data_IF_201408357955
#
_entry.id   IF_201408357955
#
_cell.length_a   1.000
_cell.length_b   1.000
_cell.length_c   1.000
_cell.angle_alpha   90.00
_cell.angle_beta   90.00
_cell.angle_gamma   90.00
#
_symmetry.space_group_name_H-M   'P 1'
#
loop_
_entity.id
_entity.type
_entity.pdbx_description
1 polymer ?
#
# COMPACT_ATOMS: atom_id res chain seq x y z
N UNK A 1 5.16 -14.53 29.37
CA UNK A 1 4.75 -15.68 28.63
C UNK A 1 4.85 -15.45 27.10
N UNK A 2 3.81 -14.73 26.47
CA UNK A 2 3.47 -14.46 25.35
C UNK A 2 4.65 -13.16 25.04
N UNK A 3 5.10 -12.16 25.37
CA UNK A 3 6.47 -11.46 25.57
C UNK A 3 7.42 -12.05 25.15
N UNK A 4 8.21 -13.40 25.77
CA UNK A 4 9.28 -14.41 25.48
C UNK A 4 9.12 -14.67 24.37
N UNK A 5 7.84 -15.35 23.93
CA UNK A 5 7.06 -16.54 22.59
C UNK A 5 7.74 -15.31 21.65
N UNK A 6 7.12 -13.98 21.52
CA UNK A 6 7.17 -12.67 20.40
C UNK A 6 8.76 -12.19 20.57
N UNK A 7 10.01 -12.41 21.49
CA UNK A 7 11.68 -12.18 21.06
C UNK A 7 11.68 -13.25 20.86
N UNK A 8 11.46 -14.64 20.87
CA UNK A 8 11.53 -15.36 20.05
C UNK A 8 11.42 -15.80 18.65
N UNK A 9 10.17 -15.23 18.46
CA UNK A 9 9.64 -14.84 16.79
C UNK A 9 10.55 -13.89 15.88
N UNK A 10 10.91 -12.70 16.94
CA UNK A 10 12.04 -11.64 16.03
C UNK A 10 12.83 -11.89 16.16
N UNK A 11 14.23 -12.90 17.01
CA UNK A 11 15.20 -13.10 17.23
C UNK A 11 15.38 -14.12 16.36
N UNK A 12 14.43 -14.82 15.68
CA UNK A 12 14.68 -15.85 14.44
C UNK A 12 14.26 -14.63 12.56
N UNK A 13 14.07 -13.78 12.74
CA UNK A 13 13.86 -13.07 11.88
C UNK A 13 12.43 -12.55 11.46
N UNK A 14 11.40 -13.01 12.60
CA UNK A 14 10.26 -12.82 12.70
C UNK A 14 9.65 -13.52 11.17
N UNK A 15 8.31 -13.30 10.95
CA UNK A 15 7.49 -13.88 9.57
C UNK A 15 7.05 -15.36 10.11
N UNK A 16 6.81 -15.39 11.92
CA UNK A 16 6.95 -16.60 12.31
C UNK A 16 5.71 -16.45 13.80
N UNK A 17 4.77 -18.06 13.85
CA UNK A 17 4.25 -18.15 14.94
C UNK A 17 5.04 -18.85 16.28
N UNK A 18 5.69 -18.27 17.56
CA UNK A 18 5.79 -19.16 18.18
C UNK A 18 4.67 -19.14 19.22
N UNK A 19 4.83 -20.52 19.32
CA UNK A 19 3.35 -21.50 20.62
C UNK A 19 4.41 -21.86 21.70
N UNK A 20 3.98 -21.30 22.76
CA UNK A 20 4.65 -22.05 24.32
C UNK A 20 3.42 -23.27 24.74
N UNK A 21 4.34 -24.26 24.46
CA UNK A 21 3.45 -25.61 25.73
C UNK A 21 3.72 -25.66 26.65
N UNK A 22 3.61 -26.48 27.37
CA UNK A 22 3.92 -26.88 28.94
C UNK A 22 4.92 -26.87 28.99
N UNK A 23 6.19 -27.10 28.48
CA UNK A 23 7.41 -28.06 28.19
C UNK A 23 8.40 -26.68 27.47
N UNK A 24 7.42 -26.94 26.19
CA UNK A 24 8.55 -26.47 24.79
C UNK A 24 8.32 -25.57 24.32
N UNK A 25 8.83 -24.43 23.32
CA UNK A 25 7.95 -23.83 22.47
C UNK A 25 8.36 -24.51 20.96
N UNK A 26 7.11 -24.15 19.95
CA UNK A 26 6.48 -24.68 19.01
C UNK A 26 6.79 -23.82 17.98
N UNK A 27 7.02 -23.99 16.65
CA UNK A 27 7.30 -22.61 15.48
C UNK A 27 7.40 -23.17 14.39
N UNK A 28 6.10 -22.18 14.02
CA UNK A 28 4.90 -22.22 12.79
C UNK A 28 5.75 -21.30 11.69
N UNK A 29 6.10 -21.42 10.22
CA UNK A 29 6.22 -20.49 9.77
C UNK A 29 7.99 -20.33 9.75
N UNK A 30 8.31 -19.14 9.11
CA UNK A 30 10.09 -18.90 8.74
C UNK A 30 10.50 -19.05 7.92
N UNK A 31 10.50 -18.68 7.02
CA UNK A 31 11.11 -18.91 5.27
C UNK A 31 12.63 -18.91 5.50
N UNK A 32 13.66 -19.65 4.89
CA UNK A 32 15.27 -19.52 5.07
C UNK A 32 15.58 -18.65 3.83
N UNK A 33 16.74 -18.25 4.38
CA UNK A 33 17.27 -16.48 3.66
C UNK A 33 17.30 -16.91 1.57
N UNK A 34 17.15 -18.01 1.18
CA UNK A 34 17.23 -18.33 -0.26
C UNK A 34 15.89 -17.41 -1.05
N UNK A 35 15.11 -17.08 -0.28
CA UNK A 35 13.75 -16.70 -0.95
C UNK A 35 14.64 -14.85 -1.10
N UNK A 36 15.53 -14.07 -0.37
CA UNK A 36 15.52 -12.69 -0.47
C UNK A 36 16.47 -12.16 -1.90
N UNK A 37 17.10 -13.11 -2.62
CA UNK A 37 18.06 -12.70 -3.83
C UNK A 37 16.75 -12.51 -4.44
N UNK A 38 15.63 -13.61 -5.01
CA UNK A 38 15.07 -13.73 -5.67
C UNK A 38 13.95 -12.20 -5.68
N UNK A 39 13.14 -11.82 -4.28
CA UNK A 39 12.66 -10.40 -4.23
C UNK A 39 13.26 -9.40 -4.78
N UNK A 40 14.66 -9.41 -4.98
CA UNK A 40 15.19 -7.69 -4.63
C UNK A 40 15.19 -8.06 -6.14
N UNK A 41 15.78 -9.15 -7.50
CA UNK A 41 15.47 -9.10 -8.35
C UNK A 41 13.73 -8.70 -9.53
N UNK A 42 12.79 -9.66 -8.50
CA UNK A 42 11.32 -9.28 -9.12
C UNK A 42 11.29 -7.91 -8.52
N UNK A 43 11.51 -7.16 -7.31
CA UNK A 43 11.10 -5.98 -6.88
C UNK A 43 11.41 -4.57 -7.75
N UNK A 44 12.84 -4.95 -8.35
CA UNK A 44 13.67 -4.01 -9.23
C UNK A 44 12.43 -4.14 -10.57
N UNK A 45 12.21 -4.80 -10.97
CA UNK A 45 11.81 -5.29 -12.21
C UNK A 45 10.48 -4.62 -12.03
N UNK A 46 9.75 -4.91 -11.40
CA UNK A 46 8.28 -4.30 -11.09
C UNK A 46 8.45 -2.64 -10.69
N UNK A 47 9.81 -2.17 -9.64
CA UNK A 47 9.87 -1.05 -9.75
C UNK A 47 9.97 0.13 -11.32
N UNK A 48 10.48 -1.14 -11.81
CA UNK A 48 10.32 -0.30 -13.67
C UNK A 48 9.22 -0.40 -13.96
N UNK A 49 8.68 -1.40 -14.02
CA UNK A 49 7.39 -1.62 -14.70
C UNK A 49 6.13 -0.23 -14.30
N UNK A 50 6.37 -0.02 -12.96
CA UNK A 50 5.36 0.71 -12.47
C UNK A 50 5.76 2.34 -13.06
N UNK A 51 7.39 2.71 -12.84
CA UNK A 51 7.91 3.53 -13.46
C UNK A 51 7.37 3.91 -14.97
N UNK A 52 7.36 2.96 -15.64
CA UNK A 52 6.88 3.08 -16.94
C UNK A 52 5.39 3.40 -17.14
N UNK A 53 4.57 3.18 -16.37
CA UNK A 53 3.35 3.20 -16.69
C UNK A 53 3.10 4.45 -16.15
N UNK A 54 3.77 5.25 -14.59
CA UNK A 54 3.61 6.50 -14.24
C UNK A 54 4.22 7.20 -15.53
N UNK A 55 5.13 7.01 -15.85
CA UNK A 55 6.35 8.27 -16.97
C UNK A 55 4.94 8.22 -18.20
N UNK A 56 3.39 7.12 -18.55
CA UNK A 56 3.01 7.29 -19.55
C UNK A 56 1.63 8.15 -19.01
N UNK A 57 1.71 8.03 -17.78
CA UNK A 57 0.49 8.76 -17.44
C UNK A 57 0.09 9.90 -17.81
N UNK A 58 -0.71 10.70 -17.62
CA UNK A 58 -0.97 12.13 -17.58
C UNK A 58 -1.29 12.35 -16.04
N UNK A 59 -2.04 11.97 -15.15
CA UNK A 59 -1.75 11.96 -13.77
C UNK A 59 -1.74 10.64 -12.83
N UNK A 60 -1.58 10.27 -12.00
CA UNK A 60 -1.65 9.55 -11.27
C UNK A 60 -2.17 9.38 -10.07
N UNK A 61 -3.29 8.65 -9.70
CA UNK A 61 -4.52 8.61 -8.67
C UNK A 61 -3.77 7.46 -7.95
N UNK A 62 -3.84 7.20 -6.23
CA UNK A 62 -3.10 6.15 -5.44
C UNK A 62 -4.30 6.01 -4.32
N UNK A 63 -4.81 5.21 -4.47
CA UNK A 63 -6.26 4.57 -2.86
C UNK A 63 -5.34 2.84 -2.35
N UNK A 64 -6.02 3.02 -1.25
CA UNK A 64 -5.35 1.93 -0.37
C UNK A 64 -7.18 1.37 -0.54
N UNK A 65 -7.15 0.53 0.58
CA UNK A 65 -8.43 -0.03 1.61
C UNK A 65 -9.33 1.36 1.72
N UNK A 66 -10.80 0.91 2.08
CA UNK A 66 -11.89 1.66 2.87
C UNK A 66 -10.95 1.49 4.63
N UNK A 67 -11.46 2.55 4.69
CA UNK A 67 -10.76 2.40 5.82
C UNK A 67 -9.58 2.47 6.30
N UNK A 68 -8.61 3.40 5.26
CA UNK A 68 -7.33 2.90 5.51
C UNK A 68 -6.58 3.34 6.85
N UNK A 69 -5.39 2.39 7.01
CA UNK A 69 -4.34 2.08 7.80
C UNK A 69 -3.40 2.98 8.15
N UNK A 70 -2.19 3.10 8.46
CA UNK A 70 -0.85 3.08 8.55
C UNK A 70 0.43 2.88 7.57
N UNK A 71 -0.13 1.36 7.19
CA UNK A 71 0.35 0.69 5.68
C UNK A 71 -0.13 1.38 4.58
N UNK A 72 -1.89 1.20 4.42
CA UNK A 72 -1.85 2.01 3.17
C UNK A 72 -2.15 3.21 2.98
N UNK A 73 -2.20 4.51 3.98
CA UNK A 73 -1.39 5.58 4.24
C UNK A 73 -0.17 5.80 3.33
N UNK A 74 0.96 5.00 4.30
CA UNK A 74 2.18 5.03 3.79
C UNK A 74 2.39 4.28 2.55
N UNK A 75 2.82 3.44 1.97
CA UNK A 75 2.34 2.87 0.35
C UNK A 75 1.93 3.94 -0.53
N UNK A 76 0.61 4.81 0.35
CA UNK A 76 0.25 5.74 -1.22
C UNK A 76 0.96 6.67 -1.05
N UNK A 77 1.48 7.74 0.19
CA UNK A 77 2.51 8.28 0.16
C UNK A 77 3.81 8.00 -0.25
N UNK A 78 4.11 6.84 -0.40
CA UNK A 78 5.55 6.31 -1.28
C UNK A 78 5.36 6.30 -3.12
N UNK A 79 4.69 5.97 -3.23
CA UNK A 79 3.83 6.01 -4.40
C UNK A 79 3.47 7.94 -4.59
N UNK A 80 3.09 8.13 -4.15
CA UNK A 80 2.59 9.64 -4.43
C UNK A 80 4.40 10.14 -4.69
N UNK A 81 5.35 10.14 -3.70
CA UNK A 81 6.61 10.21 -3.97
C UNK A 81 6.87 9.65 -4.85
N UNK A 82 7.57 8.76 -5.52
CA UNK A 82 7.70 8.30 -6.76
C UNK A 82 7.08 9.31 -8.01
N UNK A 83 6.15 8.91 -8.57
CA UNK A 83 4.99 9.66 -9.13
C UNK A 83 5.77 11.50 -9.28
N UNK A 84 5.61 11.97 -8.10
CA UNK A 84 6.02 13.50 -8.34
C UNK A 84 7.80 13.50 -8.40
N UNK A 85 8.73 12.56 -8.32
CA UNK A 85 9.93 12.71 -8.66
C UNK A 85 9.95 12.84 -10.15
N UNK A 86 8.81 11.97 -10.75
CA UNK A 86 9.08 12.07 -12.63
C UNK A 86 8.01 13.08 -12.99
N UNK A 87 8.02 14.26 -12.29
CA UNK A 87 7.21 15.47 -12.69
C UNK A 87 5.58 14.96 -13.19
N UNK A 88 4.52 14.08 -12.09
CA UNK A 88 3.45 13.79 -12.59
C UNK A 88 2.73 14.68 -11.26
N UNK A 89 1.89 15.00 -11.69
CA UNK A 89 0.79 14.94 -10.79
C UNK A 89 -0.33 13.94 -10.17
N UNK A 90 0.13 14.35 -8.73
CA UNK A 90 -0.29 12.81 -8.20
C UNK A 90 -1.29 13.02 -7.25
N UNK A 91 -2.32 12.39 -6.73
CA UNK A 91 -3.35 12.82 -5.92
C UNK A 91 -3.42 11.04 -4.97
N UNK A 92 -4.13 11.47 -3.38
CA UNK A 92 -3.98 10.47 -3.10
C UNK A 92 -5.59 10.39 -2.51
N UNK A 93 -6.43 9.41 -2.90
CA UNK A 93 -7.53 9.20 -2.63
C UNK A 93 -8.28 8.51 -1.08
N UNK A 94 -8.88 9.34 -0.55
CA UNK A 94 -8.90 8.56 1.07
C UNK A 94 -9.81 9.72 1.76
N UNK A 95 -10.87 8.93 2.37
CA UNK A 95 -11.59 9.86 3.04
C UNK A 95 -10.98 10.07 4.68
N UNK A 96 -10.97 11.13 4.66
CA UNK A 96 -10.26 11.71 5.92
C UNK A 96 -10.38 11.97 7.31
N UNK A 97 -12.22 11.18 7.08
CA UNK A 97 -13.01 11.13 8.75
C UNK A 97 -12.88 9.67 8.71
N UNK A 98 -13.03 9.20 7.45
CA UNK A 98 -12.91 7.53 8.13
C UNK A 98 -11.84 6.64 7.74
N UNK A 99 -10.77 6.92 8.66
CA UNK A 99 -9.60 6.09 8.40
C UNK A 99 -9.06 6.00 9.88
N UNK A 100 -8.65 4.92 9.80
CA UNK A 100 -7.47 4.55 10.91
C UNK A 100 -6.19 5.49 11.09
N UNK A 101 -5.59 5.94 10.38
CA UNK A 101 -4.43 6.63 10.19
C UNK A 101 -4.52 8.45 10.23
N UNK A 102 -5.09 8.61 11.26
CA UNK A 102 -5.20 10.12 11.65
C UNK A 102 -4.64 11.14 12.07
N UNK A 103 -4.12 10.64 12.57
CA UNK A 103 -2.61 11.21 13.41
C UNK A 103 -1.54 11.41 12.32
N UNK A 104 -1.25 10.33 11.49
CA UNK A 104 -0.12 10.62 10.36
C UNK A 104 -0.75 11.56 8.98
N UNK A 105 -2.35 11.68 9.02
CA UNK A 105 -2.82 12.43 7.83
C UNK A 105 -3.05 13.39 8.62
N UNK A 106 -3.62 14.00 9.63
CA UNK A 106 -2.80 15.72 10.41
C UNK A 106 -1.34 15.88 10.14
N UNK A 107 -0.75 15.31 10.39
CA UNK A 107 0.85 15.88 9.83
C UNK A 107 1.23 15.49 8.71
N UNK A 108 0.71 14.95 7.87
CA UNK A 108 1.05 14.67 6.37
C UNK A 108 0.66 16.15 5.50
N UNK A 109 -1.00 16.54 6.25
CA UNK A 109 -1.54 17.43 5.72
C UNK A 109 -0.75 18.83 6.19
N UNK A 110 -0.38 19.23 7.28
CA UNK A 110 0.32 20.22 7.83
C UNK A 110 1.63 20.53 7.24
N UNK A 111 2.16 19.84 5.97
CA UNK A 111 3.17 19.67 5.24
C UNK A 111 2.35 20.61 4.50
N UNK A 112 2.81 21.89 3.54
CA UNK A 112 2.60 22.28 2.24
C UNK A 112 2.87 21.63 1.31
N UNK A 113 4.04 20.62 0.75
CA UNK A 113 3.76 19.96 -0.10
C UNK A 113 2.80 18.92 -0.18
N UNK A 114 1.69 18.70 0.91
CA UNK A 114 0.76 17.58 0.79
C UNK A 114 -0.68 19.04 0.71
N UNK A 115 -0.54 19.82 0.86
CA UNK A 115 -2.09 20.32 0.90
C UNK A 115 -2.85 20.29 -0.22
N UNK A 116 -2.82 19.69 -1.30
CA UNK A 116 -3.92 19.50 -2.32
C UNK A 116 -3.58 18.13 -2.53
N UNK A 117 -2.93 16.92 -2.05
CA UNK A 117 -2.57 15.68 -2.37
C UNK A 117 -3.49 14.91 -2.02
N UNK A 118 -4.71 15.28 -0.81
CA UNK A 118 -5.53 14.17 -0.21
C UNK A 118 -6.86 14.29 -1.13
N UNK A 119 -7.38 13.61 -1.74
CA UNK A 119 -8.55 13.80 -2.25
C UNK A 119 -9.88 12.86 -1.59
N UNK A 120 -11.11 13.22 -1.69
CA UNK A 120 -11.76 12.33 -1.44
C UNK A 120 -12.80 11.11 -2.35
N UNK A 121 -12.93 10.21 -2.41
CA UNK A 121 -12.95 9.69 -3.63
C UNK A 121 -14.58 10.15 -4.69
N UNK A 122 -15.08 11.08 -4.31
CA UNK A 122 -16.39 11.70 -5.10
C UNK A 122 -15.70 12.67 -5.95
N UNK A 123 -14.53 13.75 -5.50
CA UNK A 123 -13.39 14.73 -6.10
C UNK A 123 -13.20 14.01 -6.69
N UNK A 124 -11.91 13.00 -6.52
CA UNK A 124 -11.82 12.32 -7.05
C UNK A 124 -11.91 11.87 -8.77
N UNK A 125 -12.98 11.19 -8.60
CA UNK A 125 -14.07 10.74 -9.68
C UNK A 125 -14.14 12.23 -10.83
N UNK A 126 -14.61 13.30 -10.41
CA UNK A 126 -15.07 14.70 -10.87
C UNK A 126 -14.03 14.92 -11.24
N UNK A 127 -12.81 15.06 -10.82
CA UNK A 127 -11.16 15.33 -11.61
C UNK A 127 -10.34 14.25 -12.76
N UNK A 128 -11.08 12.93 -12.72
CA UNK A 128 -10.51 11.65 -13.30
C UNK A 128 -10.65 12.54 -14.65
N UNK A 129 -9.15 12.18 -15.42
CA UNK A 129 -9.50 12.38 -17.07
C UNK A 129 -8.82 11.15 -17.36
N UNK A 130 -8.94 10.99 -18.95
CA UNK A 130 -8.79 9.40 -19.60
C UNK A 130 -7.23 9.77 -19.95
N UNK A 131 -6.55 9.12 -19.63
CA UNK A 131 -5.06 8.82 -19.55
C UNK A 131 -4.56 8.76 -18.10
N UNK A 132 -5.28 9.07 -16.93
CA UNK A 132 -5.11 8.59 -16.02
C UNK A 132 -4.66 7.24 -15.62
N UNK A 133 -3.19 7.03 -14.57
CA UNK A 133 -2.80 5.92 -13.75
C UNK A 133 -3.49 6.00 -12.80
N UNK A 134 -4.16 4.90 -12.25
CA UNK A 134 -4.70 4.27 -10.98
C UNK A 134 -3.75 3.60 -10.12
N UNK A 135 -3.27 3.57 -8.98
CA UNK A 135 -2.19 2.52 -8.68
C UNK A 135 -3.05 2.10 -6.99
N UNK A 136 -3.22 0.93 -6.78
CA UNK A 136 -4.65 0.40 -5.51
C UNK A 136 -3.05 0.15 -4.45
N UNK A 137 -3.01 0.38 -3.60
CA UNK A 137 -1.86 -0.14 -2.57
C UNK A 137 -2.62 -0.67 -1.35
N UNK A 138 -1.57 -1.70 -1.13
CA UNK A 138 -2.53 -2.42 0.68
C UNK A 138 -3.91 -3.67 0.27
N UNK A 139 -4.23 -3.43 -0.99
CA UNK A 139 -5.22 -4.32 -1.57
C UNK A 139 -5.25 -4.48 -2.71
N UNK A 140 -5.74 -6.04 -2.75
CA UNK A 140 -5.84 -6.33 -4.24
C UNK A 140 -7.29 -6.80 -4.27
N UNK A 141 -8.24 -6.69 -3.71
CA UNK A 141 -9.60 -6.69 -3.30
C UNK A 141 -10.16 -5.50 -4.28
N UNK A 142 -11.14 -6.10 -5.14
CA UNK A 142 -11.58 -5.05 -5.63
C UNK A 142 -13.45 -4.20 -4.36
N UNK A 143 -13.40 -4.92 -4.04
CA UNK A 143 -14.91 -5.12 -2.61
C UNK A 143 -14.03 -4.15 -1.77
N UNK A 144 -12.89 -3.71 -1.01
CA UNK A 144 -12.58 -3.46 -0.69
C UNK A 144 -11.45 -1.84 -0.13
N UNK A 145 -11.84 -1.44 -1.52
CA UNK A 145 -10.99 -0.15 -2.23
C UNK A 145 -12.11 1.02 -1.64
N UNK A 146 -10.73 2.23 -1.47
CA UNK A 146 -11.50 3.02 -0.98
C UNK A 146 -12.44 3.33 -1.88
N UNK A 147 -12.41 3.58 -3.40
CA UNK A 147 -13.29 4.21 -3.90
C UNK A 147 -13.54 3.56 -5.22
N UNK A 148 -15.02 2.31 -5.33
CA UNK A 148 -15.40 1.77 -6.49
C UNK A 148 -15.42 2.76 -7.59
N UNK A 149 -16.26 3.67 -7.41
CA UNK A 149 -16.29 4.53 -8.54
C UNK A 149 -15.30 4.97 -9.06
N UNK A 150 -13.89 5.30 -8.69
CA UNK A 150 -13.04 5.73 -9.55
C UNK A 150 -12.42 4.51 -9.73
N UNK A 151 -12.21 3.31 -9.14
CA UNK A 151 -11.40 2.48 -9.97
C UNK A 151 -12.01 1.62 -11.22
N UNK A 152 -13.31 1.66 -11.02
CA UNK A 152 -14.48 1.08 -12.61
C UNK A 152 -14.56 2.53 -13.51
N UNK A 153 -13.76 3.67 -13.20
CA UNK A 153 -13.79 4.35 -14.39
C UNK A 153 -12.35 4.68 -14.77
N UNK A 154 -11.45 4.03 -13.97
CA UNK A 154 -9.75 4.13 -14.70
C UNK A 154 -9.36 2.65 -15.18
N UNK A 155 -9.17 3.06 -16.61
CA UNK A 155 -8.60 1.78 -17.53
C UNK A 155 -7.60 1.41 -17.49
N UNK A 156 -6.39 2.06 -16.36
CA UNK A 156 -5.33 2.10 -16.11
C UNK A 156 -4.89 1.38 -14.86
N UNK A 157 -5.05 -0.05 -14.18
CA UNK A 157 -4.53 0.04 -12.73
C UNK A 157 -3.78 -0.72 -12.64
N UNK A 158 -2.62 -0.02 -11.70
CA UNK A 158 -1.97 -1.16 -11.23
C UNK A 158 -2.24 -1.23 -9.98
N UNK A 159 -1.94 -2.74 -9.03
CA UNK A 159 -2.30 -3.28 -7.46
C UNK A 159 -0.75 -3.29 -6.75
N UNK A 160 -0.51 -3.23 -5.96
CA UNK A 160 0.52 -3.09 -4.74
C UNK A 160 0.17 -3.40 -4.01
N UNK A 161 0.38 -4.75 -3.75
CA UNK A 161 -0.20 -5.48 -2.26
C UNK A 161 0.98 -6.58 -1.61
N UNK A 162 1.09 -6.33 -0.48
CA UNK A 162 1.55 -7.82 -0.09
C UNK A 162 0.45 -8.75 0.81
N UNK A 163 -0.63 -8.70 0.71
CA UNK A 163 -1.23 -9.78 2.10
C UNK A 163 -1.63 -10.69 0.82
N UNK A 164 -1.33 -12.00 1.39
CA UNK A 164 -1.48 -13.28 0.49
C UNK A 164 -2.96 -13.24 0.48
N UNK A 165 -3.04 -13.50 -1.09
CA UNK A 165 -4.24 -14.22 -1.72
C UNK A 165 -4.58 -15.65 -1.03
N UNK A 166 -6.55 -15.25 -0.30
CA UNK A 166 -6.62 -16.36 -0.27
C UNK A 166 -7.57 -17.06 -2.00
N UNK A 167 -6.74 -18.17 -1.42
CA UNK A 167 -7.78 -19.01 -2.63
C UNK A 167 -9.25 -18.88 -2.46
N UNK A 168 -9.78 -18.48 -3.48
CA UNK A 168 -11.30 -18.45 -3.51
C UNK A 168 -11.74 -19.31 -4.27
#
# INVERSE_FOLDING_TARGET
NAKLSLEMALSRGGDQAVVRGRVDFEFYGGRSKSSEKRTKVKSRVMANALRELMADAGEVYIMGHSFADMDAVGAAVGVCCAARKQGKTARIVIDLERNAAGPLLAALQALPEYADVFLPGSEAFLRLRPGALLVVVDTSRPDMVESHQVLESCNRVAVIDHHRRSAS
#
